data_IF_592413433069
#
_entry.id   IF_592413433069
#
_cell.length_a   1.000
_cell.length_b   1.000
_cell.length_c   1.000
_cell.angle_alpha   90.00
_cell.angle_beta   90.00
_cell.angle_gamma   90.00
#
_symmetry.space_group_name_H-M   'P 1'
#
loop_
_entity.id
_entity.type
_entity.pdbx_description
1 polymer ?
#
# COMPACT_ATOMS: atom_id res chain seq x y z
N UNK A 1 -1.90 -5.56 -15.44
CA UNK A 1 -2.49 -6.29 -15.59
C UNK A 1 -3.15 -8.02 -14.26
N UNK A 2 -2.16 -8.15 -13.71
CA UNK A 2 -2.25 -8.37 -12.27
C UNK A 2 -3.67 -8.32 -11.70
N UNK A 3 -3.86 -7.14 -11.23
CA UNK A 3 -5.04 -6.24 -10.51
C UNK A 3 -6.08 -6.60 -11.82
N UNK A 4 -6.34 -6.46 -13.04
CA UNK A 4 -6.67 -5.94 -14.19
C UNK A 4 -8.02 -8.01 -13.80
N UNK A 5 -6.83 -8.90 -13.66
CA UNK A 5 -7.08 -10.34 -14.10
C UNK A 5 -8.18 -10.04 -12.51
N UNK A 6 -7.46 -9.99 -11.04
CA UNK A 6 -7.74 -10.40 -10.27
C UNK A 6 -9.30 -9.51 -10.18
N UNK A 7 -9.73 -8.47 -10.94
CA UNK A 7 -10.87 -7.92 -10.27
C UNK A 7 -11.45 -8.61 -11.51
N UNK A 8 -11.37 -8.69 -12.67
CA UNK A 8 -12.15 -9.45 -13.86
C UNK A 8 -12.84 -10.89 -13.39
N UNK A 9 -11.46 -11.29 -12.88
CA UNK A 9 -12.00 -12.46 -11.84
C UNK A 9 -12.57 -13.03 -10.67
N UNK A 10 -12.44 -12.06 -9.64
CA UNK A 10 -13.58 -11.16 -8.44
C UNK A 10 -15.01 -11.19 -9.28
N UNK A 11 -15.25 -10.40 -10.10
CA UNK A 11 -16.32 -10.00 -10.79
C UNK A 11 -17.34 -11.24 -11.33
N UNK A 12 -16.37 -11.32 -12.12
CA UNK A 12 -16.99 -12.86 -12.60
C UNK A 12 -17.25 -14.11 -11.79
N UNK A 13 -16.57 -14.11 -11.09
CA UNK A 13 -17.20 -15.40 -9.53
C UNK A 13 -18.13 -15.01 -8.52
N UNK A 14 -17.20 -14.10 -7.57
CA UNK A 14 -18.20 -13.60 -7.13
C UNK A 14 -19.57 -12.93 -6.86
N UNK A 15 -19.27 -12.00 -7.96
CA UNK A 15 -20.53 -11.16 -8.46
C UNK A 15 -21.62 -12.22 -9.36
N UNK A 16 -21.20 -12.91 -9.83
CA UNK A 16 -22.56 -14.03 -10.67
C UNK A 16 -23.00 -14.73 -9.04
N UNK A 17 -22.12 -15.69 -8.12
CA UNK A 17 -22.61 -16.63 -7.47
C UNK A 17 -23.34 -16.36 -6.45
N UNK A 18 -22.55 -14.70 -5.09
CA UNK A 18 -23.89 -14.54 -4.48
C UNK A 18 -23.08 -12.58 -4.22
N UNK A 19 -23.71 -12.20 -5.00
CA UNK A 19 -23.62 -10.58 -4.59
C UNK A 19 -23.83 -10.15 -3.72
N UNK A 20 -24.65 -10.24 -2.21
CA UNK A 20 -24.21 -9.71 -1.03
C UNK A 20 -23.76 -10.56 -0.48
N UNK A 21 -22.72 -11.07 -0.62
CA UNK A 21 -21.70 -11.72 0.70
C UNK A 21 -20.80 -10.54 1.19
N UNK A 22 -20.83 -10.50 2.50
CA UNK A 22 -20.11 -9.44 2.89
C UNK A 22 -18.91 -9.94 2.90
N UNK A 23 -17.86 -8.95 2.55
CA UNK A 23 -16.50 -9.42 2.24
C UNK A 23 -15.76 -8.57 3.47
N UNK A 24 -16.30 -8.89 4.03
CA UNK A 24 -15.66 -8.13 5.80
C UNK A 24 -14.30 -8.98 6.35
N UNK A 25 -13.82 -9.77 5.71
CA UNK A 25 -12.59 -10.47 5.98
C UNK A 25 -11.41 -11.68 4.83
N UNK A 26 -10.33 -11.19 4.88
CA UNK A 26 -9.83 -12.29 4.01
C UNK A 26 -10.44 -13.48 4.10
N UNK A 27 -10.32 -14.43 4.55
CA UNK A 27 -11.46 -15.91 5.14
C UNK A 27 -12.72 -15.83 3.95
N UNK A 28 -13.36 -14.64 4.20
CA UNK A 28 -14.65 -14.80 3.31
C UNK A 28 -14.28 -14.45 1.91
N UNK A 29 -13.60 -13.85 1.52
CA UNK A 29 -12.28 -13.63 0.03
C UNK A 29 -12.30 -14.70 -0.41
N UNK A 30 -10.97 -15.50 0.65
CA UNK A 30 -11.01 -16.73 0.20
C UNK A 30 -11.85 -17.96 -0.11
N UNK A 31 -12.92 -17.99 0.68
CA UNK A 31 -14.22 -18.96 0.81
C UNK A 31 -14.67 -18.46 -0.61
N UNK A 32 -14.99 -17.56 -0.48
CA UNK A 32 -15.92 -17.09 -1.77
C UNK A 32 -14.86 -17.53 -3.15
N UNK A 33 -13.63 -17.94 -2.75
CA UNK A 33 -13.05 -18.00 -4.30
C UNK A 33 -12.53 -19.49 -4.38
N UNK A 34 -12.87 -20.27 -3.23
CA UNK A 34 -13.00 -21.70 -3.28
C UNK A 34 -13.56 -22.20 -4.18
N UNK A 35 -15.02 -22.81 -4.89
CA UNK A 35 -15.80 -23.29 -5.33
C UNK A 35 -15.53 -23.02 -6.97
N UNK A 36 -14.70 -22.08 -7.28
CA UNK A 36 -14.44 -21.63 -8.40
C UNK A 36 -13.14 -22.52 -9.24
N UNK A 37 -12.32 -22.28 -8.56
CA UNK A 37 -10.80 -23.13 -8.14
C UNK A 37 -10.00 -24.03 -7.59
N UNK A 38 -11.49 -25.06 -7.08
CA UNK A 38 -11.47 -26.30 -6.48
C UNK A 38 -10.96 -26.33 -5.12
N UNK A 39 -11.46 -27.32 -4.08
CA UNK A 39 -11.44 -27.12 -3.17
C UNK A 39 -9.81 -26.93 -2.31
N UNK A 40 -8.99 -27.71 -2.49
CA UNK A 40 -7.54 -28.20 -2.42
C UNK A 40 -7.22 -27.08 -2.96
N UNK A 41 -6.58 -27.19 -4.39
CA UNK A 41 -5.58 -26.07 -5.47
C UNK A 41 -6.15 -24.66 -5.50
N UNK A 42 -7.53 -24.24 -5.26
CA UNK A 42 -7.78 -23.01 -4.72
C UNK A 42 -7.12 -22.35 -3.23
N UNK A 43 -7.41 -23.15 -2.18
CA UNK A 43 -7.16 -22.59 -0.66
C UNK A 43 -5.21 -22.75 -0.87
N UNK A 44 -4.94 -23.57 -1.51
CA UNK A 44 -3.32 -23.93 -0.99
C UNK A 44 -2.32 -22.49 -1.89
N UNK A 45 -3.03 -22.69 -3.40
CA UNK A 45 -2.47 -21.33 -4.28
C UNK A 45 -3.24 -19.78 -3.43
N UNK A 46 -4.32 -19.52 -2.82
CA UNK A 46 -4.51 -18.01 -2.39
C UNK A 46 -3.47 -18.55 -1.21
N UNK A 47 -3.86 -19.23 -0.30
CA UNK A 47 -2.78 -19.13 0.76
C UNK A 47 -1.18 -18.55 0.66
N UNK A 48 -0.74 -19.19 -0.53
CA UNK A 48 1.34 -19.42 -0.91
C UNK A 48 1.01 -17.55 -1.30
N UNK A 49 -0.07 -17.18 -2.02
CA UNK A 49 -0.09 -15.93 -3.07
C UNK A 49 -0.23 -15.39 -1.82
N UNK A 50 -1.29 -14.88 -0.63
CA UNK A 50 -1.23 -13.70 0.28
C UNK A 50 -0.38 -13.93 1.24
N UNK A 51 0.49 -15.45 1.63
CA UNK A 51 1.55 -15.06 2.25
C UNK A 51 3.13 -14.48 1.80
N UNK A 52 2.94 -14.63 0.08
CA UNK A 52 4.17 -14.55 -0.29
C UNK A 52 3.81 -12.99 -0.50
N UNK A 53 3.11 -12.26 -0.94
CA UNK A 53 2.51 -10.70 -1.35
C UNK A 53 2.85 -10.22 0.23
N UNK A 54 2.34 -10.85 1.33
CA UNK A 54 2.09 -9.62 3.11
C UNK A 54 4.13 -10.14 3.64
N UNK A 55 5.06 -11.16 3.08
CA UNK A 55 6.06 -11.31 3.22
C UNK A 55 6.71 -10.09 2.82
N UNK A 56 6.91 -10.04 0.88
CA UNK A 56 7.69 -8.52 0.60
C UNK A 56 6.86 -7.34 0.88
N UNK A 57 5.66 -7.50 1.45
CA UNK A 57 4.97 -6.06 1.98
C UNK A 57 6.01 -5.80 3.11
N UNK A 58 6.09 -6.75 3.81
CA UNK A 58 6.54 -6.08 5.47
C UNK A 58 8.12 -6.00 4.81
N UNK A 59 9.10 -6.65 4.13
CA UNK A 59 10.16 -5.97 4.08
C UNK A 59 10.10 -5.22 3.48
N UNK A 60 9.55 -4.21 2.57
CA UNK A 60 9.95 -2.69 1.76
C UNK A 60 9.55 -1.61 2.79
N UNK A 61 8.29 -2.30 3.34
CA UNK A 61 7.42 -1.08 4.51
C UNK A 61 8.38 -1.14 5.74
N UNK A 62 9.08 -1.87 5.86
CA UNK A 62 10.37 -2.04 6.91
C UNK A 62 11.16 -1.55 6.79
N UNK A 63 11.97 -1.35 5.35
CA UNK A 63 13.15 -0.79 5.39
C UNK A 63 13.04 0.80 4.75
N UNK A 64 11.58 1.11 4.28
CA UNK A 64 11.12 2.46 4.30
C UNK A 64 10.94 2.74 5.46
N UNK A 65 10.64 2.12 6.51
CA UNK A 65 10.41 2.78 7.79
C UNK A 65 11.54 2.99 8.31
N UNK A 66 12.48 2.63 7.84
CA UNK A 66 14.14 2.46 9.09
C UNK A 66 14.97 3.38 8.28
N UNK A 67 14.47 3.88 6.94
CA UNK A 67 15.00 4.67 5.83
C UNK A 67 14.59 5.95 6.36
N UNK A 68 13.20 6.05 6.63
CA UNK A 68 12.89 7.42 7.35
C UNK A 68 13.23 7.77 8.74
N UNK A 69 13.71 7.18 9.75
CA UNK A 69 13.89 6.88 11.07
C UNK A 69 15.42 7.32 10.73
N UNK A 70 16.25 6.36 10.03
CA UNK A 70 17.22 6.82 10.31
C UNK A 70 17.80 8.27 9.48
N UNK A 71 17.23 8.90 9.06
CA UNK A 71 17.26 10.06 8.43
C UNK A 71 16.45 11.36 9.20
N UNK A 72 15.39 11.10 10.02
CA UNK A 72 15.17 11.70 11.13
C UNK A 72 15.77 12.17 12.11
N UNK A 73 16.61 10.66 12.80
CA UNK A 73 17.56 10.74 13.67
C UNK A 73 19.15 11.64 13.32
N UNK A 74 19.59 11.76 12.14
CA UNK A 74 20.49 12.17 11.56
C UNK A 74 21.79 11.00 11.59
N UNK A 75 21.15 9.19 11.56
CA UNK A 75 22.00 8.17 11.86
C UNK A 75 21.78 7.82 10.74
N UNK A 76 23.07 7.93 9.94
CA UNK A 76 22.82 7.14 8.19
C UNK A 76 22.94 5.37 8.72
N UNK A 77 21.58 5.19 8.36
CA UNK A 77 21.43 3.71 8.19
C UNK A 77 21.59 3.32 7.25
N UNK A 78 22.70 3.27 6.28
CA UNK A 78 22.92 2.08 5.31
C UNK A 78 22.92 0.26 5.57
N UNK A 79 22.06 -0.13 4.59
CA UNK A 79 22.17 -1.40 4.27
C UNK A 79 23.04 -2.49 4.32
N UNK A 80 24.38 -1.30 4.23
CA UNK A 80 25.92 -1.97 4.89
C UNK A 80 26.57 -2.05 6.47
N UNK A 81 26.01 -1.79 6.91
CA UNK A 81 26.16 -1.84 8.39
C UNK A 81 25.65 -3.26 8.73
N UNK A 82 26.74 -3.69 9.92
CA UNK A 82 26.43 -4.87 10.30
C UNK A 82 25.74 -4.71 11.55
N UNK A 83 24.89 -6.19 11.85
CA UNK A 83 24.16 -6.33 12.71
C UNK A 83 23.87 -5.20 14.18
N UNK A 84 25.63 -5.29 14.72
CA UNK A 84 25.93 -4.55 15.63
C UNK A 84 25.87 -2.82 15.92
N UNK A 85 25.75 -2.48 14.34
CA UNK A 85 25.70 -0.86 14.21
C UNK A 85 24.74 -0.08 14.23
N UNK A 86 23.68 -0.70 13.63
CA UNK A 86 21.89 -0.11 13.37
C UNK A 86 20.96 -1.03 13.98
N UNK A 87 21.40 -0.94 16.01
CA UNK A 87 20.11 -1.60 16.81
C UNK A 87 19.00 -0.68 16.89
N UNK A 88 19.01 0.42 15.96
CA UNK A 88 17.61 1.56 16.13
C UNK A 88 16.44 0.28 14.74
N UNK A 89 17.46 0.23 13.40
CA UNK A 89 17.06 -0.51 12.54
C UNK A 89 16.48 -2.26 12.33
N UNK A 90 17.00 -2.51 13.38
CA UNK A 90 16.52 -3.91 13.85
C UNK A 90 15.42 -4.20 14.87
N UNK A 91 15.27 -2.91 15.53
CA UNK A 91 14.67 -2.76 16.77
C UNK A 91 13.21 -2.45 16.03
N UNK A 92 13.38 -1.40 15.10
CA UNK A 92 11.92 -0.62 14.24
C UNK A 92 11.18 -2.07 13.75
N UNK A 93 12.52 -3.18 12.88
CA UNK A 93 11.97 -3.75 12.16
C UNK A 93 11.11 -4.65 12.91
N UNK A 94 11.65 -5.14 14.10
CA UNK A 94 11.04 -6.17 15.12
C UNK A 94 9.96 -5.80 15.71
N UNK A 95 10.07 -4.64 16.19
CA UNK A 95 9.09 -4.11 17.00
C UNK A 95 7.73 -3.12 16.04
N UNK A 96 8.20 -3.48 14.86
CA UNK A 96 6.68 -3.12 13.85
C UNK A 96 6.28 -4.43 13.21
N UNK A 97 7.15 -5.91 13.29
CA UNK A 97 6.41 -6.96 13.12
C UNK A 97 5.35 -7.40 14.57
N UNK A 98 6.02 -7.21 15.46
CA UNK A 98 5.58 -7.82 17.18
C UNK A 98 4.14 -6.77 17.09
N UNK A 99 4.09 -5.74 16.77
CA UNK A 99 3.10 -4.87 17.15
C UNK A 99 2.33 -4.99 16.35
N UNK A 100 2.56 -5.18 15.04
CA UNK A 100 1.28 -5.90 13.61
C UNK A 100 0.67 -7.07 14.13
N UNK A 101 1.71 -8.35 14.72
CA UNK A 101 1.19 -9.53 15.54
C UNK A 101 0.42 -9.55 16.44
N UNK A 102 0.72 -8.46 17.40
CA UNK A 102 -0.46 -8.12 18.55
C UNK A 102 -1.90 -7.41 17.94
N UNK A 103 -1.63 -6.24 16.93
CA UNK A 103 -3.28 -6.16 16.77
C UNK A 103 -3.63 -6.93 15.81
N UNK A 104 -3.30 -7.63 15.09
CA UNK A 104 -4.25 -8.57 14.28
C UNK A 104 -4.85 -9.91 15.53
N UNK A 105 -3.77 -10.29 16.65
CA UNK A 105 -4.17 -10.97 17.60
C UNK A 105 -5.42 -10.87 18.56
N UNK A 106 -5.03 -9.56 18.32
CA UNK A 106 -5.92 -8.95 19.17
C UNK A 106 -7.16 -8.22 18.66
N UNK A 107 -7.89 -9.16 17.46
CA UNK A 107 -9.12 -9.39 16.67
C UNK A 107 -9.70 -7.93 16.21
N UNK A 108 -8.97 -6.93 15.90
CA UNK A 108 -9.02 -5.81 15.39
C UNK A 108 -9.35 -5.79 13.80
N UNK A 109 -10.74 -4.92 13.50
CA UNK A 109 -11.26 -5.34 12.21
C UNK A 109 -10.06 -4.39 11.22
N UNK A 110 -9.58 -5.78 10.59
CA UNK A 110 -8.54 -5.65 9.33
C UNK A 110 -9.01 -4.73 8.39
N UNK A 111 -9.93 -4.75 7.95
CA UNK A 111 -10.50 -4.10 6.70
C UNK A 111 -10.60 -2.65 6.98
N UNK A 112 -11.15 -2.22 7.87
CA UNK A 112 -11.56 -0.90 8.47
C UNK A 112 -10.05 -0.27 8.84
N UNK A 113 -9.26 -1.22 9.37
CA UNK A 113 -7.79 -0.77 9.29
C UNK A 113 -7.24 -0.35 7.86
N UNK A 114 -7.04 -1.43 6.92
CA UNK A 114 -6.63 -1.08 5.49
C UNK A 114 -7.12 -0.01 4.99
N UNK A 115 -8.38 0.18 5.00
CA UNK A 115 -9.11 1.14 4.57
C UNK A 115 -9.20 2.99 5.19
N UNK A 116 -8.48 2.58 6.88
CA UNK A 116 -7.73 3.81 7.12
C UNK A 116 -6.74 4.11 6.63
N UNK A 117 -6.08 3.20 6.26
CA UNK A 117 -4.38 3.65 5.53
C UNK A 117 -4.42 3.64 3.97
N UNK A 118 -5.71 3.17 4.06
CA UNK A 118 -5.82 3.90 2.10
C UNK A 118 -6.33 5.43 2.14
N UNK A 119 -7.12 5.52 3.18
CA UNK A 119 -7.12 6.94 2.97
C UNK A 119 -6.43 8.13 3.78
N UNK A 120 -5.55 7.47 4.39
CA UNK A 120 -4.91 8.05 4.97
C UNK A 120 -3.47 8.85 3.64
N UNK A 121 -3.36 7.11 2.79
CA UNK A 121 -2.06 7.23 1.94
C UNK A 121 -2.77 8.28 0.79
N UNK A 122 -4.05 8.40 0.91
CA UNK A 122 -4.92 9.50 -0.20
C UNK A 122 -4.15 10.98 0.47
N UNK A 123 -4.79 11.06 1.70
CA UNK A 123 -4.06 12.30 2.01
C UNK A 123 -2.89 12.59 2.23
N UNK A 124 -1.82 11.55 1.95
CA UNK A 124 -0.31 12.55 1.86
C UNK A 124 -0.12 12.43 0.26
N UNK A 125 -0.73 11.65 -0.54
CA UNK A 125 -0.56 11.38 -1.93
C UNK A 125 -0.36 13.10 -2.46
N UNK A 126 -1.28 13.84 -2.48
CA UNK A 126 -1.51 15.47 -2.88
C UNK A 126 0.22 16.23 -1.84
N UNK A 127 0.48 15.67 -0.81
CA UNK A 127 1.30 16.30 -0.21
C UNK A 127 2.66 15.67 -1.09
N UNK A 128 2.93 14.88 -1.16
CA UNK A 128 4.25 14.18 -1.61
C UNK A 128 4.33 14.50 -3.41
N UNK A 129 3.53 14.15 -3.69
CA UNK A 129 3.44 15.14 -5.15
C UNK A 129 3.75 16.43 -5.12
N UNK A 130 2.70 17.29 -4.11
CA UNK A 130 3.69 18.54 -4.35
C UNK A 130 4.86 19.13 -4.23
N UNK A 131 5.11 18.15 -3.32
CA UNK A 131 6.87 18.09 -2.86
C UNK A 131 7.28 18.16 -3.84
N UNK A 132 7.09 16.97 -4.62
CA UNK A 132 7.88 16.57 -5.89
C UNK A 132 7.80 17.31 -6.97
N UNK A 133 6.36 17.98 -7.27
CA UNK A 133 6.17 18.79 -8.59
C UNK A 133 7.63 20.06 -7.87
N UNK A 134 7.69 20.73 -6.99
CA UNK A 134 8.04 21.82 -6.35
C UNK A 134 9.84 22.06 -6.07
N UNK A 135 10.22 20.37 -6.06
CA UNK A 135 11.58 19.97 -6.31
C UNK A 135 11.77 20.30 -7.58
N UNK A 136 10.97 19.51 -8.45
CA UNK A 136 10.48 19.21 -10.03
C UNK A 136 10.99 20.58 -10.48
N UNK A 137 10.77 21.36 -10.13
CA UNK A 137 11.00 22.63 -10.57
C UNK A 137 11.81 23.77 -10.29
N UNK A 138 11.99 23.94 -9.09
CA UNK A 138 13.29 24.43 -8.40
C UNK A 138 14.59 24.16 -8.61
N UNK A 139 14.96 22.75 -7.92
CA UNK A 139 15.95 22.23 -7.56
C UNK A 139 16.88 21.56 -9.03
N UNK A 140 15.72 21.22 -10.16
CA UNK A 140 16.99 20.04 -11.47
C UNK A 140 17.96 21.03 -12.27
N UNK A 141 19.12 20.28 -12.14
CA UNK A 141 20.20 20.84 -13.34
C UNK A 141 19.62 21.05 -14.25
N UNK A 142 20.24 21.81 -15.12
CA UNK A 142 19.58 22.58 -16.41
C UNK A 142 19.75 21.40 -17.81
N UNK A 143 20.82 20.03 -17.43
CA UNK A 143 20.48 18.94 -18.13
C UNK A 143 19.18 18.21 -17.89
N UNK A 144 18.39 18.31 -17.27
CA UNK A 144 17.58 17.21 -16.85
C UNK A 144 16.51 18.43 -16.67
N UNK A 145 16.11 19.91 -16.87
CA UNK A 145 15.17 20.37 -16.78
C UNK A 145 14.41 20.06 -17.72
N UNK A 146 12.81 19.87 -16.80
CA UNK A 146 11.43 19.24 -17.58
C UNK A 146 11.09 20.54 -18.93
N UNK A 147 10.72 19.66 -19.72
CA UNK A 147 10.00 20.65 -21.07
C UNK A 147 8.96 21.07 -20.51
N UNK A 148 8.34 22.34 -21.11
CA UNK A 148 6.90 22.71 -20.76
C UNK A 148 5.78 22.20 -20.82
N UNK A 149 6.39 21.07 -21.58
CA UNK A 149 4.90 20.43 -22.23
C UNK A 149 5.26 18.75 -21.38
N UNK A 150 5.89 18.61 -20.42
CA UNK A 150 5.94 17.68 -19.43
C UNK A 150 5.88 18.34 -17.96
N UNK A 151 5.73 19.48 -17.46
CA UNK A 151 5.45 20.18 -16.39
C UNK A 151 3.74 20.23 -16.86
N UNK A 152 3.46 20.38 -17.91
CA UNK A 152 1.43 20.41 -18.28
C UNK A 152 1.14 19.64 -17.71
N UNK A 153 2.14 18.50 -17.94
CA UNK A 153 0.89 16.85 -18.38
C UNK A 153 1.69 16.30 -16.84
N UNK A 154 2.33 16.67 -15.83
CA UNK A 154 2.92 16.35 -14.64
C UNK A 154 1.55 17.27 -14.04
N UNK A 155 1.45 18.42 -14.23
CA UNK A 155 0.46 18.92 -13.65
C UNK A 155 -0.74 18.88 -13.67
N UNK A 156 -1.20 17.99 -14.75
CA UNK A 156 -2.58 17.81 -14.98
C UNK A 156 -3.01 16.77 -14.23
N UNK A 157 -1.69 15.50 -14.41
CA UNK A 157 -2.11 14.48 -13.78
C UNK A 157 -1.98 14.44 -12.21
N UNK A 158 -1.21 15.67 -11.65
CA UNK A 158 -1.13 15.91 -10.39
C UNK A 158 -2.70 16.64 -9.71
N UNK A 159 -3.30 17.13 -10.53
CA UNK A 159 -4.46 17.93 -10.62
C UNK A 159 -5.57 16.69 -10.15
N UNK A 160 -5.42 16.10 -11.39
CA UNK A 160 -6.36 14.98 -11.25
C UNK A 160 -6.29 14.13 -10.10
N UNK A 161 -5.34 13.55 -9.81
CA UNK A 161 -5.07 12.75 -8.90
C UNK A 161 -5.57 13.24 -7.60
N UNK A 162 -5.33 14.56 -7.13
CA UNK A 162 -5.94 15.18 -6.13
C UNK A 162 -7.38 15.92 -6.18
N UNK A 163 -7.92 16.02 -7.40
CA UNK A 163 -9.07 15.88 -7.22
C UNK A 163 -10.07 14.97 -7.38
N UNK A 164 -9.66 13.58 -7.85
CA UNK A 164 -10.04 11.94 -7.15
C UNK A 164 -9.86 11.53 -6.08
N UNK A 165 -8.92 12.12 -5.41
CA UNK A 165 -8.67 11.81 -4.15
C UNK A 165 -9.54 12.75 -3.40
N UNK A 166 -9.57 14.05 -3.53
CA UNK A 166 -11.32 14.94 -2.57
C UNK A 166 -12.25 14.53 -2.65
N UNK A 167 -12.45 13.66 -3.90
CA UNK A 167 -13.90 13.14 -4.66
C UNK A 167 -14.30 12.21 -3.81
N UNK A 168 -13.28 11.09 -3.74
CA UNK A 168 -13.57 9.81 -2.89
C UNK A 168 -13.84 10.10 -1.29
N UNK A 169 -13.21 11.38 -0.52
CA UNK A 169 -13.24 11.56 0.73
C UNK A 169 -13.96 12.31 1.12
N UNK A 170 -14.86 13.30 -0.09
CA UNK A 170 -16.43 14.10 0.10
C UNK A 170 -17.40 12.39 0.03
N UNK A 171 -16.98 12.05 -0.80
CA UNK A 171 -18.37 10.77 -1.49
C UNK A 171 -18.23 9.93 -0.08
N UNK A 172 -17.08 9.63 0.84
CA UNK A 172 -17.03 8.43 1.80
C UNK A 172 -17.56 9.35 3.15
N UNK A 173 -17.71 10.55 3.33
CA UNK A 173 -18.47 11.65 4.11
C UNK A 173 -19.91 11.96 3.72
N UNK A 174 -20.36 11.67 2.46
CA UNK A 174 -21.72 11.88 2.47
C UNK A 174 -23.03 10.56 2.71
N UNK A 175 -21.89 9.50 2.32
CA UNK A 175 -22.82 8.51 2.84
C UNK A 175 -22.45 7.55 4.24
#
# INVERSE_FOLDING_TARGET
IIMAVVLILTAATIGQANPDTPLSSVQQIAQALVPFVGSFAGKVFFAVGVTSAALIAAIVVSLAMSWAFGEVLGVSCSLNCSWKQAPVFYSFYNGGIVIAALFVLLGLPLITLTIGVEVMNMFLLPIVLGFLLALGWKTLPEKYKLENWEKKVLLFIYILVCSLGIYTVVAQFMN
#
